data_IF_143992249774
#
_entry.id   IF_143992249774
#
_cell.length_a   1.000
_cell.length_b   1.000
_cell.length_c   1.000
_cell.angle_alpha   90.00
_cell.angle_beta   90.00
_cell.angle_gamma   90.00
#
_symmetry.space_group_name_H-M   'P 1'
#
loop_
_entity.id
_entity.type
_entity.pdbx_description
1 polymer ?
#
# COMPACT_ATOMS: atom_id res chain seq x y z
N UNK A 1 8.00 0.90 20.95
CA UNK A 1 7.42 1.05 19.26
C UNK A 1 6.70 0.79 18.88
N UNK A 2 6.02 -0.64 19.04
CA UNK A 2 4.95 -0.98 18.49
C UNK A 2 3.63 -0.73 18.95
N UNK A 3 3.98 -0.22 20.81
CA UNK A 3 2.64 0.43 21.12
C UNK A 3 2.60 1.96 20.81
N UNK A 4 3.78 2.75 20.50
CA UNK A 4 3.08 3.81 20.03
C UNK A 4 2.75 3.78 18.59
N UNK A 5 2.99 2.97 17.53
CA UNK A 5 2.37 3.21 16.25
C UNK A 5 0.96 2.40 16.32
N UNK A 6 0.60 1.61 17.45
CA UNK A 6 -0.51 0.98 17.45
C UNK A 6 -1.95 2.03 18.36
N UNK A 7 -1.18 3.04 18.82
CA UNK A 7 -1.88 4.38 19.42
C UNK A 7 -2.58 4.94 18.85
N UNK A 8 -0.99 6.08 17.48
CA UNK A 8 -1.45 6.81 16.48
C UNK A 8 -2.40 5.86 15.17
N UNK A 9 -2.69 4.72 14.93
CA UNK A 9 -3.58 3.80 14.18
C UNK A 9 -4.60 4.11 14.54
N UNK A 10 -5.00 3.96 15.96
CA UNK A 10 -6.41 3.88 16.52
C UNK A 10 -7.04 5.33 16.38
N UNK A 11 -6.42 6.41 16.63
CA UNK A 11 -6.85 7.86 16.28
C UNK A 11 -6.56 7.81 14.88
N UNK A 12 -5.86 7.91 13.98
CA UNK A 12 -6.25 7.51 12.66
C UNK A 12 -7.65 6.96 12.19
N UNK A 13 -7.68 5.64 12.80
CA UNK A 13 -9.43 5.28 12.68
C UNK A 13 -10.70 6.70 12.91
N UNK A 14 -10.37 6.96 13.73
CA UNK A 14 -11.37 8.13 13.92
C UNK A 14 -11.23 9.42 12.80
N UNK A 15 -9.97 10.09 12.38
CA UNK A 15 -9.66 11.02 11.68
C UNK A 15 -9.74 10.89 10.09
N UNK A 16 -10.05 9.40 9.84
CA UNK A 16 -9.74 9.19 8.77
C UNK A 16 -8.83 9.05 7.97
N UNK A 17 -6.95 9.19 8.65
CA UNK A 17 -5.73 8.96 8.27
C UNK A 17 -5.74 7.87 7.83
N UNK A 18 -4.33 8.29 6.72
CA UNK A 18 -3.57 7.44 5.83
C UNK A 18 -3.14 6.24 6.54
N UNK A 19 -2.54 6.38 7.58
CA UNK A 19 -2.47 5.41 8.57
C UNK A 19 -3.98 5.38 10.07
N UNK A 20 -3.93 3.95 9.58
CA UNK A 20 -5.10 3.59 10.45
C UNK A 20 -4.87 2.21 11.07
N UNK A 21 -5.97 1.39 11.85
CA UNK A 21 -5.59 0.39 12.24
C UNK A 21 -5.55 -1.05 11.62
N UNK A 22 -6.91 -0.81 10.60
CA UNK A 22 -6.62 -2.18 9.00
C UNK A 22 -5.61 -1.96 8.68
N UNK A 23 -5.01 -0.85 8.21
CA UNK A 23 -3.95 -0.52 7.57
C UNK A 23 -2.25 -0.74 7.77
N UNK A 24 -1.98 -1.10 9.29
CA UNK A 24 -1.10 -0.91 10.32
C UNK A 24 -1.26 -2.67 9.86
N UNK A 25 -2.70 -3.65 9.83
CA UNK A 25 -2.43 -4.97 10.37
C UNK A 25 -2.19 -5.42 9.49
N UNK A 26 -3.00 -4.88 7.80
CA UNK A 26 -2.05 -5.65 6.48
C UNK A 26 -0.89 -5.71 6.47
N UNK A 27 -0.32 -4.56 6.87
CA UNK A 27 1.16 -4.23 6.88
C UNK A 27 2.43 -5.10 7.72
N UNK A 28 2.02 -5.11 8.42
CA UNK A 28 2.55 -5.43 9.49
C UNK A 28 2.59 -7.65 9.89
N UNK A 29 1.18 -8.11 9.63
CA UNK A 29 0.48 -9.20 9.80
C UNK A 29 0.84 -10.02 8.70
N UNK A 30 1.24 -11.00 8.73
CA UNK A 30 1.50 -12.16 7.61
C UNK A 30 0.16 -12.55 6.87
N UNK A 31 -0.59 -11.65 6.51
CA UNK A 31 -1.45 -11.95 5.59
C UNK A 31 -1.49 -12.63 3.99
N UNK A 32 -1.02 -13.81 4.28
CA UNK A 32 -1.34 -14.84 2.67
C UNK A 32 -1.95 -14.36 1.76
N UNK A 33 -2.39 -13.55 0.78
CA UNK A 33 -2.95 -13.06 -0.62
C UNK A 33 -2.53 -13.85 -1.51
N UNK A 34 -3.51 -14.36 -2.45
CA UNK A 34 -3.58 -15.29 -3.86
C UNK A 34 -3.47 -14.30 -4.75
N UNK A 35 -2.44 -13.71 -5.59
CA UNK A 35 -2.15 -12.82 -6.72
C UNK A 35 -3.06 -14.02 -7.52
N UNK A 36 -3.12 -14.65 -7.68
CA UNK A 36 -3.79 -15.77 -8.97
C UNK A 36 -5.86 -15.77 -8.39
N UNK A 37 -6.01 -15.26 -7.18
CA UNK A 37 -7.33 -15.40 -7.16
C UNK A 37 -7.84 -13.87 -7.37
N UNK A 38 -6.98 -12.38 -7.09
CA UNK A 38 -7.06 -11.17 -7.30
C UNK A 38 -7.06 -11.22 -8.97
N UNK A 39 -6.25 -11.90 -9.44
CA UNK A 39 -6.26 -11.60 -11.00
C UNK A 39 -7.45 -12.13 -12.11
N UNK A 40 -8.00 -13.40 -11.29
CA UNK A 40 -9.14 -14.28 -11.79
C UNK A 40 -10.26 -13.37 -11.84
N UNK A 41 -10.41 -12.83 -10.27
CA UNK A 41 -11.63 -12.15 -9.75
C UNK A 41 -11.56 -10.67 -10.39
N UNK A 42 -10.84 -9.59 -10.96
CA UNK A 42 -10.31 -8.86 -12.21
C UNK A 42 -10.68 -9.22 -13.44
N UNK A 43 -10.65 -10.12 -14.27
CA UNK A 43 -11.20 -11.04 -15.19
C UNK A 43 -10.11 -10.09 -16.63
N UNK A 44 -9.58 -9.19 -16.47
CA UNK A 44 -8.71 -8.17 -17.44
C UNK A 44 -7.00 -8.74 -17.06
N UNK A 45 -6.49 -8.82 -18.36
CA UNK A 45 -5.07 -8.35 -18.30
C UNK A 45 -4.61 -7.43 -17.66
N UNK A 46 -3.43 -7.82 -16.70
CA UNK A 46 -2.79 -6.91 -16.64
C UNK A 46 -1.95 -5.48 -17.20
N UNK A 47 -1.77 -4.62 -17.32
CA UNK A 47 -1.53 -3.57 -18.32
C UNK A 47 -0.31 -3.36 -18.46
N UNK A 48 0.59 -3.77 -17.64
CA UNK A 48 2.32 -3.52 -17.39
C UNK A 48 2.66 -5.02 -16.15
N UNK A 49 4.10 -5.55 -16.58
CA UNK A 49 4.38 -6.24 -15.52
C UNK A 49 4.90 -5.82 -13.96
N UNK A 50 4.86 -6.31 -13.37
CA UNK A 50 5.11 -5.70 -11.72
C UNK A 50 6.38 -4.94 -11.68
N UNK A 51 7.67 -5.49 -12.29
CA UNK A 51 8.58 -4.96 -12.61
C UNK A 51 8.81 -3.65 -12.98
N UNK A 52 7.97 -3.23 -14.47
CA UNK A 52 8.11 -2.40 -14.73
C UNK A 52 7.00 -1.36 -13.75
N UNK A 53 6.11 -1.60 -13.56
CA UNK A 53 5.34 -0.85 -13.12
C UNK A 53 5.89 0.24 -11.78
N UNK A 54 6.80 -1.12 -10.68
CA UNK A 54 7.48 -0.80 -10.06
C UNK A 54 8.56 0.71 -10.05
N UNK A 55 9.44 0.32 -11.60
CA UNK A 55 10.33 1.07 -11.94
C UNK A 55 9.71 2.42 -12.04
N UNK A 56 8.24 2.19 -12.75
CA UNK A 56 7.85 3.53 -13.18
C UNK A 56 7.23 4.37 -12.21
N UNK A 57 6.83 3.86 -10.83
CA UNK A 57 6.21 4.78 -9.86
C UNK A 57 7.45 5.29 -8.90
N UNK A 58 8.67 4.40 -8.86
CA UNK A 58 9.52 4.90 -8.40
C UNK A 58 9.83 6.59 -8.95
N UNK A 59 10.40 6.32 -10.28
CA UNK A 59 10.33 7.43 -11.41
C UNK A 59 9.69 8.91 -11.03
N UNK A 60 8.51 8.69 -10.62
CA UNK A 60 7.47 9.41 -10.66
C UNK A 60 7.46 10.25 -9.44
N UNK A 61 8.33 9.55 -8.15
CA UNK A 61 8.25 10.24 -7.06
C UNK A 61 9.98 10.90 -7.26
N UNK A 62 10.74 10.81 -8.30
CA UNK A 62 12.00 11.99 -8.10
C UNK A 62 11.54 12.88 -9.17
N UNK A 63 10.16 12.57 -9.77
CA UNK A 63 10.03 14.25 -11.03
C UNK A 63 9.09 14.74 -9.63
N UNK A 64 9.09 14.73 -8.62
CA UNK A 64 7.94 15.58 -7.43
C UNK A 64 8.97 16.61 -6.97
N UNK A 65 10.28 16.00 -6.68
CA UNK A 65 11.66 16.46 -5.93
C UNK A 65 12.37 18.28 -6.89
N UNK A 66 11.52 17.61 -8.42
CA UNK A 66 12.73 18.89 -9.33
C UNK A 66 12.01 19.91 -9.20
N UNK A 67 10.46 20.10 -8.59
CA UNK A 67 9.85 21.30 -8.53
C UNK A 67 9.82 21.47 -7.28
N UNK A 68 10.11 22.02 -5.92
CA UNK A 68 10.60 22.19 -4.66
C UNK A 68 12.19 22.76 -5.06
#
# INVERSE_FOLDING_TARGET
PISLISRISRIGDIFKLPLNSERLQKLTENYVVSNNKIIKAIGKPLPVTTNEGLIKTFKSFRKNNKLK
#
